data_IF_549672032640
#
_entry.id   IF_549672032640
#
_cell.length_a   1.000
_cell.length_b   1.000
_cell.length_c   1.000
_cell.angle_alpha   90.00
_cell.angle_beta   90.00
_cell.angle_gamma   90.00
#
_symmetry.space_group_name_H-M   'P 1'
#
loop_
_entity.id
_entity.type
_entity.pdbx_description
1 polymer ?
#
# COMPACT_ATOMS: atom_id res chain seq x y z
N UNK A 1 -37.44 21.81 -61.37
CA UNK A 1 -35.98 21.44 -60.72
C UNK A 1 -35.70 22.22 -59.05
N UNK A 2 -35.49 21.40 -58.62
CA UNK A 2 -35.96 21.26 -57.18
C UNK A 2 -34.48 20.88 -56.81
N UNK A 3 -33.11 21.99 -56.27
CA UNK A 3 -32.21 21.50 -55.72
C UNK A 3 -32.09 21.32 -54.45
N UNK A 4 -32.07 20.27 -53.88
CA UNK A 4 -31.91 19.27 -52.72
C UNK A 4 -30.58 19.86 -52.36
N UNK A 5 -30.14 20.90 -51.43
CA UNK A 5 -28.58 20.93 -50.40
C UNK A 5 -28.85 20.16 -49.20
N UNK A 6 -28.66 18.90 -48.94
CA UNK A 6 -28.44 18.06 -48.16
C UNK A 6 -27.44 18.70 -47.37
N UNK A 7 -27.25 19.52 -46.52
CA UNK A 7 -26.12 19.71 -45.62
C UNK A 7 -26.12 18.95 -44.10
N UNK A 8 -25.20 17.81 -44.50
CA UNK A 8 -24.61 16.92 -43.34
C UNK A 8 -23.84 18.01 -42.50
N UNK A 9 -24.47 18.63 -41.70
CA UNK A 9 -23.53 18.97 -40.19
C UNK A 9 -23.27 17.39 -39.69
N UNK A 10 -22.33 17.04 -39.47
CA UNK A 10 -21.93 15.69 -38.77
C UNK A 10 -21.44 16.71 -37.37
N UNK A 11 -22.31 16.92 -36.37
CA UNK A 11 -22.12 17.36 -35.16
C UNK A 11 -20.76 16.59 -34.56
N UNK A 12 -19.78 17.03 -34.36
CA UNK A 12 -18.38 15.92 -33.45
C UNK A 12 -18.92 15.99 -32.43
N UNK A 13 -19.98 14.86 -32.19
CA UNK A 13 -19.99 14.22 -30.80
C UNK A 13 -18.65 14.92 -29.80
N UNK A 14 -18.40 15.36 -28.94
CA UNK A 14 -17.32 15.80 -27.87
C UNK A 14 -17.15 14.53 -27.32
N UNK A 15 -15.87 13.50 -27.26
CA UNK A 15 -15.98 12.77 -27.15
C UNK A 15 -15.80 12.90 -25.24
N UNK A 16 -16.79 12.02 -24.51
CA UNK A 16 -17.04 12.27 -23.08
C UNK A 16 -15.23 11.60 -22.44
N UNK A 17 -14.68 11.20 -23.00
CA UNK A 17 -13.13 10.86 -22.49
C UNK A 17 -11.76 11.00 -23.61
N UNK A 18 -11.28 12.06 -23.12
CA UNK A 18 -10.07 12.40 -24.10
C UNK A 18 -9.70 10.80 -24.01
N UNK A 19 -9.12 10.20 -24.80
CA UNK A 19 -8.93 9.01 -25.62
C UNK A 19 -7.05 9.18 -25.29
N UNK A 20 -6.26 8.34 -24.79
CA UNK A 20 -4.99 8.11 -24.89
C UNK A 20 -4.23 8.87 -25.90
N UNK A 21 -3.52 8.79 -25.17
CA UNK A 21 -1.92 9.07 -26.76
C UNK A 21 -1.94 8.20 -27.75
N UNK A 22 -1.82 8.49 -29.24
CA UNK A 22 -1.63 7.59 -30.23
C UNK A 22 -0.86 6.39 -30.08
N UNK A 23 -0.73 5.62 -30.30
CA UNK A 23 -0.23 4.11 -30.62
C UNK A 23 0.77 4.45 -31.92
N UNK A 24 1.94 4.26 -32.02
CA UNK A 24 2.90 4.68 -32.99
C UNK A 24 2.50 5.61 -33.88
N UNK A 25 2.05 6.76 -33.25
CA UNK A 25 1.59 7.94 -34.28
C UNK A 25 0.13 7.79 -34.60
N UNK A 26 -0.59 6.99 -34.64
CA UNK A 26 -1.93 6.57 -34.87
C UNK A 26 -2.66 6.52 -33.91
N UNK A 27 -3.63 7.84 -34.03
CA UNK A 27 -5.44 7.79 -33.05
C UNK A 27 -6.18 6.47 -32.76
N UNK A 28 -6.19 6.48 -31.58
CA UNK A 28 -7.17 5.09 -31.13
C UNK A 28 -8.61 5.71 -31.67
N UNK A 29 -9.50 5.18 -31.82
CA UNK A 29 -10.93 5.38 -32.34
C UNK A 29 -11.67 4.05 -31.89
N UNK A 30 -12.57 4.25 -30.75
CA UNK A 30 -13.09 3.36 -30.14
C UNK A 30 -14.59 3.13 -31.24
N UNK A 31 -14.65 1.92 -31.51
CA UNK A 31 -15.79 1.53 -32.47
C UNK A 31 -16.68 0.45 -31.36
N UNK A 32 -18.33 0.19 -32.10
CA UNK A 32 -18.79 -1.18 -31.10
C UNK A 32 -19.32 -2.07 -32.02
N UNK A 33 -18.96 -1.86 -33.69
CA UNK A 33 -19.62 -2.41 -34.56
C UNK A 33 -18.19 -3.46 -35.43
N UNK A 34 -17.37 -3.80 -34.43
CA UNK A 34 -16.63 -4.48 -35.03
C UNK A 34 -16.51 -5.93 -34.60
N UNK A 35 -16.26 -7.20 -35.35
CA UNK A 35 -15.92 -8.85 -34.92
C UNK A 35 -15.11 -9.30 -34.22
N UNK A 36 -13.59 -8.18 -34.22
CA UNK A 36 -12.86 -8.21 -32.92
C UNK A 36 -13.23 -7.47 -31.44
N UNK A 37 -14.17 -7.98 -30.84
CA UNK A 37 -14.02 -6.85 -29.64
C UNK A 37 -13.06 -7.20 -28.24
N UNK A 38 -12.48 -6.25 -27.85
CA UNK A 38 -12.09 -6.68 -26.63
C UNK A 38 -12.98 -5.93 -25.58
N UNK A 39 -12.90 -6.97 -24.21
CA UNK A 39 -13.80 -6.45 -22.69
C UNK A 39 -12.53 -5.14 -21.88
N UNK A 40 -11.09 -5.35 -22.10
CA UNK A 40 -10.13 -4.63 -21.95
C UNK A 40 -9.80 -3.28 -22.15
N UNK A 41 -11.38 -2.57 -22.92
CA UNK A 41 -10.79 -1.58 -23.37
C UNK A 41 -10.21 -0.63 -22.63
N UNK A 42 -10.91 -0.66 -21.11
CA UNK A 42 -10.50 0.65 -20.30
C UNK A 42 -8.96 0.79 -20.12
N UNK A 43 -8.14 -0.35 -20.44
CA UNK A 43 -6.79 -0.04 -20.49
C UNK A 43 -6.17 1.09 -21.29
N UNK A 44 -7.05 1.31 -22.20
CA UNK A 44 -6.39 2.33 -23.09
C UNK A 44 -6.48 3.30 -22.20
N UNK A 45 -7.27 3.93 -21.03
CA UNK A 45 -7.49 5.18 -20.13
C UNK A 45 -6.54 5.04 -19.39
N UNK A 46 -6.01 3.65 -18.96
CA UNK A 46 -4.59 3.48 -17.86
C UNK A 46 -3.40 3.94 -18.65
N UNK A 47 -3.58 3.94 -20.11
CA UNK A 47 -2.11 4.24 -20.88
C UNK A 47 -2.02 5.43 -21.07
N UNK A 48 -1.39 5.83 -19.97
CA UNK A 48 -0.73 7.28 -19.89
C UNK A 48 0.76 7.23 -20.33
N UNK A 49 1.82 7.80 -20.21
CA UNK A 49 2.87 8.06 -21.48
C UNK A 49 3.99 6.34 -21.54
N UNK A 50 5.09 6.76 -22.39
CA UNK A 50 5.99 5.51 -22.81
C UNK A 50 6.46 5.71 -21.14
N UNK A 51 7.01 6.33 -20.20
CA UNK A 51 7.43 6.34 -19.06
C UNK A 51 6.67 5.94 -17.50
N UNK A 52 6.05 4.90 -18.28
CA UNK A 52 5.19 4.31 -16.78
C UNK A 52 5.96 3.52 -15.20
N UNK A 53 5.77 3.52 -14.66
CA UNK A 53 6.08 2.77 -13.45
C UNK A 53 6.55 1.28 -13.76
N UNK A 54 5.72 0.44 -14.48
CA UNK A 54 6.22 -0.76 -14.87
C UNK A 54 6.98 -0.72 -16.12
N UNK A 55 6.88 0.42 -16.59
CA UNK A 55 8.29 0.39 -17.97
C UNK A 55 9.40 0.42 -16.81
N UNK A 56 9.79 1.32 -16.02
CA UNK A 56 10.84 1.45 -15.61
C UNK A 56 11.23 0.45 -14.65
N UNK A 57 10.18 -0.53 -13.88
CA UNK A 57 10.32 -1.72 -13.68
C UNK A 57 11.35 -2.97 -14.45
N UNK A 58 10.33 -3.05 -15.48
CA UNK A 58 11.36 -4.01 -16.79
C UNK A 58 12.63 -3.47 -17.00
N UNK A 59 12.87 -2.09 -17.00
CA UNK A 59 14.13 -1.87 -17.72
C UNK A 59 14.76 -2.12 -16.59
N UNK A 60 15.06 -2.25 -15.23
CA UNK A 60 16.10 -2.47 -13.79
C UNK A 60 16.27 -3.55 -14.38
N UNK A 61 15.59 -4.82 -14.48
CA UNK A 61 15.69 -6.40 -14.55
C UNK A 61 16.79 -6.37 -15.72
N UNK A 62 18.06 -7.00 -15.61
CA UNK A 62 18.85 -7.20 -16.38
C UNK A 62 18.85 -8.45 -17.17
N UNK A 63 19.09 -8.37 -18.35
CA UNK A 63 18.46 -8.73 -19.77
C UNK A 63 19.77 -9.45 -20.46
N UNK A 64 20.07 -10.88 -20.11
CA UNK A 64 21.59 -11.62 -20.48
C UNK A 64 21.11 -12.25 -21.79
N UNK A 65 19.71 -12.56 -21.86
CA UNK A 65 19.26 -13.40 -23.72
C UNK A 65 20.37 -12.93 -24.99
N UNK A 66 19.95 -13.25 -25.96
CA UNK A 66 21.28 -13.32 -26.69
C UNK A 66 19.95 -11.84 -27.50
N UNK A 67 20.11 -11.18 -27.52
CA UNK A 67 19.22 -9.92 -27.45
C UNK A 67 18.42 -10.01 -29.53
N UNK A 68 19.31 -10.62 -30.52
CA UNK A 68 18.82 -11.10 -32.10
C UNK A 68 17.81 -11.24 -31.21
N UNK A 69 17.67 -12.78 -30.89
CA UNK A 69 16.57 -13.58 -30.97
C UNK A 69 15.03 -13.11 -29.48
N UNK A 70 15.33 -12.04 -28.79
CA UNK A 70 14.43 -11.28 -27.81
C UNK A 70 13.06 -10.76 -29.01
N UNK A 71 11.98 -11.98 -28.57
CA UNK A 71 11.05 -11.27 -29.45
C UNK A 71 9.83 -10.24 -28.62
N UNK A 72 9.83 -10.53 -27.51
CA UNK A 72 9.35 -9.64 -25.98
C UNK A 72 10.62 -9.37 -25.14
N UNK A 73 11.21 -7.68 -24.94
CA UNK A 73 11.77 -7.24 -23.67
C UNK A 73 11.28 -7.33 -22.34
N UNK A 74 11.88 -7.28 -21.41
CA UNK A 74 11.50 -7.21 -19.96
C UNK A 74 10.72 -6.02 -19.65
N UNK A 75 10.82 -4.96 -20.68
CA UNK A 75 10.44 -3.94 -20.52
C UNK A 75 8.51 -3.99 -21.17
N UNK A 76 8.07 -4.49 -21.90
CA UNK A 76 6.98 -5.19 -22.66
C UNK A 76 6.25 -6.18 -21.58
N UNK A 77 7.00 -7.44 -21.04
CA UNK A 77 6.82 -8.12 -20.50
C UNK A 77 6.33 -7.74 -18.97
N UNK A 78 6.86 -6.97 -18.23
CA UNK A 78 6.56 -6.02 -17.22
C UNK A 78 5.27 -5.39 -17.09
N UNK A 79 5.10 -4.69 -18.01
CA UNK A 79 4.05 -3.46 -18.98
C UNK A 79 2.92 -4.94 -19.17
N UNK A 80 3.06 -6.16 -19.66
CA UNK A 80 1.93 -6.91 -20.26
C UNK A 80 1.41 -6.97 -18.78
N UNK A 81 2.22 -7.86 -17.97
CA UNK A 81 1.86 -8.48 -17.12
C UNK A 81 0.41 -7.59 -15.87
N UNK A 82 1.50 -6.30 -15.31
CA UNK A 82 0.56 -5.06 -14.68
C UNK A 82 -0.73 -5.03 -15.52
N UNK A 83 -0.73 -5.14 -16.77
CA UNK A 83 -2.11 -4.84 -17.70
C UNK A 83 -3.21 -5.78 -17.22
N UNK A 84 -2.41 -7.07 -17.10
CA UNK A 84 -3.44 -8.65 -16.85
C UNK A 84 -3.73 -8.47 -15.93
N UNK A 85 -3.01 -8.07 -14.65
CA UNK A 85 -3.42 -7.86 -13.62
C UNK A 85 -4.74 -7.25 -13.21
N UNK A 86 -4.56 -5.59 -13.73
CA UNK A 86 -5.72 -4.53 -14.03
C UNK A 86 -7.12 -4.96 -14.70
N UNK A 87 -6.59 -5.91 -15.70
CA UNK A 87 -8.08 -6.68 -16.16
C UNK A 87 -8.63 -7.81 -15.51
N UNK A 88 -7.95 -8.01 -14.44
CA UNK A 88 -8.44 -9.35 -13.49
C UNK A 88 -7.74 -10.36 -13.51
N UNK A 89 -6.87 -10.10 -14.70
CA UNK A 89 -5.79 -11.94 -14.84
C UNK A 89 -4.74 -11.58 -14.24
N UNK A 90 -5.64 -12.48 -12.91
CA UNK A 90 -3.92 -12.45 -11.75
C UNK A 90 -2.83 -13.79 -11.70
N UNK A 91 -3.38 -14.58 -12.12
CA UNK A 91 -2.20 -15.61 -12.40
C UNK A 91 -1.30 -15.37 -13.85
N UNK A 92 0.03 -15.74 -13.47
CA UNK A 92 0.47 -16.12 -14.39
C UNK A 92 -0.06 -16.79 -15.71
N UNK A 93 -0.75 -18.07 -15.54
CA UNK A 93 -1.50 -19.22 -16.31
C UNK A 93 -2.06 -18.62 -17.15
N UNK A 94 -3.12 -17.13 -16.99
CA UNK A 94 -4.07 -16.50 -17.43
C UNK A 94 -3.18 -15.95 -19.21
N UNK A 95 -2.07 -15.64 -18.79
CA UNK A 95 -1.46 -14.79 -20.01
C UNK A 95 -2.06 -15.27 -21.25
N UNK A 96 -1.70 -16.99 -21.44
CA UNK A 96 -2.28 -17.54 -22.89
C UNK A 96 -2.91 -17.00 -23.61
N UNK A 97 -4.49 -16.78 -22.40
CA UNK A 97 -5.77 -16.00 -23.21
C UNK A 97 -5.60 -14.77 -23.31
N UNK A 98 -5.50 -13.59 -23.18
CA UNK A 98 -5.26 -12.36 -23.53
C UNK A 98 -3.84 -11.80 -24.83
N UNK A 99 -2.81 -12.74 -24.28
CA UNK A 99 -1.90 -12.50 -25.10
C UNK A 99 -2.57 -11.68 -26.72
N UNK A 100 -3.64 -12.16 -27.54
CA UNK A 100 -4.04 -12.30 -28.49
C UNK A 100 -4.82 -10.61 -28.84
N UNK A 101 -5.36 -10.35 -27.50
CA UNK A 101 -6.06 -9.15 -27.20
C UNK A 101 -5.80 -7.60 -27.27
N UNK A 102 -6.19 -7.31 -28.51
CA UNK A 102 -6.26 -5.93 -29.30
C UNK A 102 -5.87 -4.71 -28.53
N UNK A 103 -6.67 -4.50 -27.29
CA UNK A 103 -6.84 -3.25 -26.60
C UNK A 103 -5.31 -4.11 -25.11
N UNK A 104 -5.12 -5.00 -25.46
CA UNK A 104 -3.30 -5.31 -24.26
C UNK A 104 -2.16 -5.04 -25.11
N UNK A 105 -2.56 -5.64 -26.22
CA UNK A 105 -1.30 -5.08 -27.42
C UNK A 105 -0.94 -3.58 -27.73
N UNK A 106 -1.93 -2.74 -27.90
CA UNK A 106 -1.77 -1.66 -27.60
C UNK A 106 -1.52 -0.48 -26.47
N UNK A 107 -2.00 -1.54 -25.22
CA UNK A 107 -1.70 -0.92 -23.99
C UNK A 107 0.01 -0.63 -23.94
N UNK A 108 0.78 -1.99 -24.37
CA UNK A 108 2.06 -2.13 -24.24
C UNK A 108 2.74 -1.37 -25.74
N UNK A 109 1.98 -0.64 -26.22
CA UNK A 109 2.38 0.24 -27.50
C UNK A 109 2.45 -1.16 -28.91
N UNK A 110 2.30 -2.27 -28.81
CA UNK A 110 2.16 -2.61 -30.14
C UNK A 110 1.16 -2.69 -31.20
N UNK A 111 0.83 -2.73 -32.08
CA UNK A 111 -0.18 -2.78 -33.08
C UNK A 111 -1.52 -3.60 -32.57
N UNK A 112 -2.62 -3.62 -33.20
CA UNK A 112 -3.54 -4.89 -33.01
C UNK A 112 -3.11 -6.21 -33.60
N UNK A 113 -2.37 -5.99 -35.57
CA UNK A 113 -1.88 -6.71 -35.88
C UNK A 113 -0.85 -7.40 -35.87
N UNK A 114 0.36 -7.10 -34.82
CA UNK A 114 1.08 -7.09 -34.46
C UNK A 114 1.10 -8.66 -33.81
N UNK A 115 2.54 -9.50 -34.00
CA UNK A 115 2.17 -10.89 -33.10
C UNK A 115 1.80 -10.92 -31.85
N UNK A 116 1.60 -11.89 -31.21
CA UNK A 116 1.01 -11.81 -29.66
C UNK A 116 2.00 -11.20 -28.85
N UNK A 117 1.19 -11.02 -27.70
CA UNK A 117 2.50 -10.64 -26.74
C UNK A 117 3.00 -12.33 -25.71
N UNK A 118 3.62 -11.90 -24.92
CA UNK A 118 4.59 -13.52 -24.57
C UNK A 118 3.42 -14.25 -24.07
N UNK A 119 3.97 -15.42 -24.29
CA UNK A 119 3.06 -16.24 -23.33
C UNK A 119 3.73 -16.72 -21.96
N UNK A 120 2.78 -17.58 -21.56
CA UNK A 120 2.66 -18.02 -20.15
C UNK A 120 4.00 -18.61 -19.53
N UNK A 121 4.63 -19.58 -20.38
CA UNK A 121 5.81 -19.81 -20.12
C UNK A 121 6.66 -19.28 -19.84
N UNK A 122 7.17 -18.10 -21.20
CA UNK A 122 7.62 -16.90 -21.36
C UNK A 122 7.94 -15.81 -19.64
N UNK A 123 6.66 -15.44 -19.81
CA UNK A 123 6.54 -14.70 -17.96
C UNK A 123 6.53 -15.63 -17.05
N UNK A 124 6.39 -16.61 -17.27
CA UNK A 124 7.09 -17.71 -16.05
C UNK A 124 8.87 -17.48 -15.65
N UNK A 125 9.33 -17.69 -16.87
CA UNK A 125 10.65 -17.51 -16.62
C UNK A 125 10.66 -16.13 -16.10
N UNK A 126 10.47 -15.03 -16.35
CA UNK A 126 10.43 -13.84 -15.90
C UNK A 126 10.52 -13.97 -14.68
N UNK A 127 9.58 -14.20 -14.51
CA UNK A 127 8.77 -13.81 -12.58
C UNK A 127 10.42 -14.56 -11.73
N UNK A 128 10.47 -15.55 -12.26
CA UNK A 128 11.83 -16.76 -11.57
C UNK A 128 12.99 -16.27 -11.86
N UNK A 129 13.10 -15.46 -12.15
CA UNK A 129 14.55 -14.91 -13.25
C UNK A 129 15.32 -13.03 -12.34
N UNK A 130 14.06 -12.79 -11.64
CA UNK A 130 14.58 -11.86 -10.70
C UNK A 130 15.35 -12.02 -9.31
N UNK A 131 16.42 -11.39 -9.14
CA UNK A 131 16.99 -11.52 -8.23
C UNK A 131 16.86 -10.19 -7.08
N UNK A 132 17.49 -10.42 -5.94
CA UNK A 132 17.24 -9.90 -4.78
C UNK A 132 17.56 -7.93 -5.13
N UNK A 133 18.83 -8.56 -5.46
CA UNK A 133 19.73 -6.76 -5.74
C UNK A 133 18.47 -5.71 -7.05
N UNK A 134 17.71 -6.75 -7.93
CA UNK A 134 16.97 -5.97 -8.81
C UNK A 134 15.36 -5.72 -8.03
N UNK A 135 15.03 -6.46 -6.83
CA UNK A 135 14.14 -6.19 -6.36
C UNK A 135 14.17 -4.90 -5.30
N UNK A 136 15.47 -5.09 -5.21
CA UNK A 136 15.88 -3.87 -4.21
C UNK A 136 15.68 -2.71 -4.85
N UNK A 137 16.14 -2.42 -5.96
CA UNK A 137 16.58 -1.49 -7.19
C UNK A 137 14.61 -0.85 -7.53
N UNK A 138 14.11 -2.33 -7.74
CA UNK A 138 12.67 -1.86 -7.58
C UNK A 138 12.08 -1.10 -6.42
N UNK A 139 11.88 -1.83 -5.81
CA UNK A 139 11.47 -0.96 -4.03
C UNK A 139 11.73 0.98 -3.82
N UNK A 140 13.14 0.92 -4.39
CA UNK A 140 14.00 1.63 -4.21
C UNK A 140 12.96 2.98 -5.55
N UNK A 141 12.35 2.42 -6.74
CA UNK A 141 12.07 3.03 -8.03
C UNK A 141 10.59 3.83 -7.13
N UNK A 142 10.41 2.72 -6.36
CA UNK A 142 8.84 3.37 -5.79
C UNK A 142 8.56 4.05 -5.12
N UNK A 143 9.77 4.56 -4.10
CA UNK A 143 10.59 5.54 -3.05
C UNK A 143 10.30 6.81 -3.94
N UNK A 144 11.31 6.68 -5.33
CA UNK A 144 12.06 7.95 -6.13
C UNK A 144 10.16 8.40 -6.78
N UNK A 145 9.64 7.07 -7.14
CA UNK A 145 8.01 7.72 -7.96
C UNK A 145 7.58 8.61 -6.83
N UNK A 146 7.35 8.45 -5.60
CA UNK A 146 6.59 8.81 -4.51
C UNK A 146 7.72 10.38 -4.36
N UNK A 147 8.20 10.48 -4.12
CA UNK A 147 9.51 11.51 -3.78
C UNK A 147 9.17 12.71 -5.56
N UNK A 148 9.17 12.00 -6.75
CA UNK A 148 8.73 12.61 -7.84
C UNK A 148 7.34 13.29 -8.13
N UNK A 149 6.59 12.77 -7.38
CA UNK A 149 5.20 13.01 -7.69
C UNK A 149 4.41 14.35 -6.48
N UNK A 150 5.45 15.44 -5.96
CA UNK A 150 5.52 16.17 -5.53
C UNK A 150 6.56 17.42 -5.99
N UNK A 151 5.51 18.46 -6.58
CA UNK A 151 5.94 19.83 -6.97
C UNK A 151 7.33 20.66 -6.09
N UNK A 152 6.96 20.26 -4.69
CA UNK A 152 7.53 20.66 -4.14
C UNK A 152 8.18 19.96 -2.30
N UNK A 153 9.37 20.25 -1.83
CA UNK A 153 9.48 19.13 -0.55
C UNK A 153 7.95 19.54 0.33
N UNK A 154 7.27 18.38 0.66
CA UNK A 154 6.06 18.75 1.89
C UNK A 154 6.61 19.21 3.22
N UNK A 155 5.96 19.41 3.97
CA UNK A 155 6.51 19.62 5.62
C UNK A 155 6.77 18.88 6.22
N UNK A 156 5.73 17.86 6.07
CA UNK A 156 5.74 16.97 6.75
C UNK A 156 5.07 15.16 6.46
N UNK A 157 5.70 14.56 6.57
CA UNK A 157 5.19 13.19 5.72
C UNK A 157 4.78 12.09 6.94
N UNK A 158 4.11 11.04 6.79
CA UNK A 158 3.35 10.22 7.93
C UNK A 158 3.71 9.05 7.21
N UNK A 159 4.53 8.22 7.61
CA UNK A 159 5.02 6.64 6.73
C UNK A 159 3.50 5.82 7.97
N UNK A 160 2.76 5.48 7.09
CA UNK A 160 1.45 4.78 7.54
C UNK A 160 1.99 3.42 6.98
N UNK A 161 2.39 2.39 7.94
CA UNK A 161 2.98 1.64 7.59
C UNK A 161 2.17 -0.18 8.30
N UNK A 162 1.48 -0.86 7.54
CA UNK A 162 0.92 -2.34 8.46
C UNK A 162 0.81 -3.19 7.57
N UNK A 163 0.88 -4.40 8.05
CA UNK A 163 0.98 -5.78 7.58
C UNK A 163 -0.47 -6.01 7.07
N UNK A 164 -0.18 -6.88 5.91
CA UNK A 164 -1.22 -7.55 5.41
C UNK A 164 -1.05 -9.12 4.94
N UNK A 165 -2.48 -9.70 4.99
CA UNK A 165 -1.79 -11.10 4.78
C UNK A 165 -2.07 -11.53 3.34
N UNK A 166 -1.17 -11.95 1.96
CA UNK A 166 -1.56 -12.15 1.17
C UNK A 166 -1.29 -14.15 1.16
N UNK A 167 -2.53 -14.75 0.82
CA UNK A 167 -3.00 -16.04 0.71
C UNK A 167 -2.55 -16.67 -0.32
N UNK A 168 -1.52 -17.88 0.03
CA UNK A 168 -1.20 -18.65 -0.98
C UNK A 168 -1.69 -19.89 -1.61
N UNK A 169 -1.27 -20.06 -2.57
CA UNK A 169 -2.45 -21.53 -3.23
C UNK A 169 -1.48 -22.51 -4.14
N UNK A 170 -1.19 -23.32 -3.33
CA UNK A 170 0.23 -24.00 -3.78
C UNK A 170 1.38 -24.11 -2.88
N UNK A 171 2.43 -25.13 -3.24
CA UNK A 171 3.55 -25.16 -2.86
C UNK A 171 4.45 -23.99 -3.34
N UNK A 172 4.42 -22.52 -2.65
CA UNK A 172 5.22 -21.66 -2.97
C UNK A 172 6.16 -21.58 -1.47
N UNK A 173 7.26 -20.89 -2.12
CA UNK A 173 8.20 -20.86 -1.17
C UNK A 173 8.28 -19.55 -0.04
N UNK A 174 8.90 -20.09 1.14
CA UNK A 174 8.88 -19.26 2.37
C UNK A 174 7.16 -18.77 3.09
N UNK A 175 5.91 -19.76 1.95
CA UNK A 175 4.79 -19.82 2.89
C UNK A 175 4.83 -20.26 4.48
N UNK A 176 4.55 -19.78 5.15
CA UNK A 176 4.18 -19.86 6.58
C UNK A 176 3.18 -20.02 7.09
N UNK A 177 2.79 -20.78 7.86
CA UNK A 177 1.69 -20.89 8.81
C UNK A 177 1.53 -19.63 9.89
N UNK A 178 0.51 -18.73 9.24
CA UNK A 178 -0.05 -17.32 10.40
C UNK A 178 -0.73 -17.64 11.41
N UNK A 179 -0.80 -17.65 12.62
CA UNK A 179 -1.71 -18.39 13.74
C UNK A 179 -2.94 -16.85 13.45
N UNK A 180 -2.46 -15.77 13.48
CA UNK A 180 -3.19 -14.85 13.16
C UNK A 180 -4.20 -14.63 12.23
N UNK A 181 -3.98 -15.49 10.99
CA UNK A 181 -5.09 -15.76 9.88
C UNK A 181 -5.19 -17.15 9.77
N UNK A 182 -4.61 -17.46 10.90
CA UNK A 182 -5.11 -19.12 10.64
C UNK A 182 -4.59 -19.72 9.59
N UNK A 183 -3.64 -19.18 8.55
CA UNK A 183 -3.49 -19.23 7.18
C UNK A 183 -2.16 -19.38 6.57
N UNK A 184 -1.86 -20.39 5.72
CA UNK A 184 -0.55 -20.61 4.91
C UNK A 184 -0.76 -18.60 4.16
N UNK A 185 0.34 -17.87 4.44
CA UNK A 185 0.31 -17.17 3.68
C UNK A 185 2.06 -16.17 3.52
N UNK A 186 1.76 -15.46 2.69
CA UNK A 186 3.15 -14.33 2.84
C UNK A 186 2.54 -13.26 3.79
N UNK A 187 3.32 -12.22 3.80
CA UNK A 187 2.92 -11.13 4.45
C UNK A 187 3.06 -10.16 4.19
N UNK A 188 2.87 -9.26 3.29
CA UNK A 188 3.50 -7.51 2.66
C UNK A 188 2.69 -6.73 3.52
N UNK A 189 4.14 -6.07 3.60
CA UNK A 189 4.96 -4.55 4.33
C UNK A 189 4.08 -3.69 3.14
N UNK A 190 2.97 -2.85 3.38
CA UNK A 190 2.65 -1.82 2.76
C UNK A 190 2.86 -0.31 3.61
N UNK A 191 3.74 0.24 2.71
CA UNK A 191 4.34 1.94 3.29
C UNK A 191 3.29 3.13 2.58
N UNK A 192 2.34 3.62 3.08
CA UNK A 192 1.85 4.75 2.70
C UNK A 192 2.02 6.05 3.13
N UNK A 193 1.95 6.88 2.69
CA UNK A 193 1.70 8.58 2.81
C UNK A 193 0.06 8.75 3.70
N UNK A 194 -0.11 9.04 4.99
CA UNK A 194 -0.87 9.24 5.81
C UNK A 194 -1.78 10.41 5.64
N UNK A 195 -1.04 11.40 4.89
CA UNK A 195 -1.18 12.36 4.18
C UNK A 195 -1.57 12.72 2.65
N UNK A 196 -1.09 12.28 1.60
CA UNK A 196 -1.16 11.96 0.38
C UNK A 196 -2.11 11.49 -0.28
N UNK A 197 -1.93 9.77 0.75
CA UNK A 197 -2.16 8.60 0.61
C UNK A 197 -1.93 7.97 -0.21
N UNK A 198 -0.64 8.42 -1.08
CA UNK A 198 0.28 7.32 -1.92
C UNK A 198 1.11 6.35 -1.34
N UNK A 199 0.85 5.20 -2.12
CA UNK A 199 2.29 4.46 -1.93
C UNK A 199 3.41 4.67 -1.96
N UNK A 200 4.14 4.37 -1.01
CA UNK A 200 5.56 4.69 -0.71
C UNK A 200 6.44 3.14 -0.92
N UNK A 201 6.08 2.40 -0.65
CA UNK A 201 7.00 0.88 -0.74
C UNK A 201 5.82 -0.22 -0.74
N UNK A 202 5.69 -1.54 -1.76
CA UNK A 202 5.22 -2.66 -1.63
C UNK A 202 6.56 -3.50 -0.90
N UNK A 203 6.31 -4.14 0.18
CA UNK A 203 7.65 -5.00 -0.02
C UNK A 203 6.91 -6.57 0.48
N UNK A 204 6.93 -7.44 -0.55
CA UNK A 204 6.64 -8.86 0.16
C UNK A 204 7.41 -9.37 0.89
N UNK A 205 6.59 -10.28 2.26
CA UNK A 205 7.80 -11.16 2.98
C UNK A 205 7.10 -12.35 3.54
N UNK A 206 7.93 -12.82 3.99
CA UNK A 206 7.48 -14.45 4.27
C UNK A 206 5.97 -14.08 5.36
N UNK A 207 5.65 -15.15 5.72
CA UNK A 207 4.06 -15.56 6.46
C UNK A 207 4.35 -15.33 7.96
N UNK A 208 5.84 -15.88 8.64
CA UNK A 208 6.30 -15.92 9.94
C UNK A 208 7.59 -14.23 9.80
N UNK A 209 7.00 -13.39 10.48
CA UNK A 209 7.86 -12.40 11.38
C UNK A 209 9.18 -13.23 10.93
N UNK A 210 10.72 -12.36 10.47
CA UNK A 210 11.86 -13.30 10.37
C UNK A 210 12.82 -11.96 10.88
N UNK A 211 13.38 -12.58 12.34
CA UNK A 211 14.27 -11.32 12.37
C UNK A 211 15.33 -10.75 11.58
N UNK A 212 15.68 -11.84 10.55
CA UNK A 212 16.67 -11.33 9.39
C UNK A 212 15.88 -10.32 8.73
N UNK A 213 14.85 -10.14 8.64
CA UNK A 213 13.99 -8.89 7.75
C UNK A 213 13.20 -8.39 8.63
N UNK A 214 14.56 -7.12 9.31
CA UNK A 214 14.24 -6.44 10.38
C UNK A 214 13.08 -5.32 9.52
N UNK A 215 11.97 -4.91 10.00
CA UNK A 215 11.37 -3.49 9.45
C UNK A 215 11.94 -2.54 10.00
N UNK A 216 12.54 -2.58 10.89
CA UNK A 216 13.13 -1.40 11.26
C UNK A 216 14.26 -0.80 10.58
N UNK A 217 15.00 -1.59 9.76
CA UNK A 217 16.26 -1.69 8.76
C UNK A 217 15.52 -0.81 7.50
N UNK A 218 14.21 -1.14 7.33
CA UNK A 218 13.71 -0.75 5.83
C UNK A 218 12.92 0.17 6.35
N UNK A 219 12.44 0.62 7.75
CA UNK A 219 11.83 1.96 7.57
C UNK A 219 13.12 3.06 7.81
N UNK A 220 14.09 2.90 8.06
CA UNK A 220 15.43 3.62 8.18
C UNK A 220 15.67 4.31 7.06
N UNK A 221 16.00 3.07 6.36
CA UNK A 221 16.12 3.46 4.99
C UNK A 221 15.07 4.43 4.12
N UNK A 222 14.13 3.96 3.68
CA UNK A 222 13.10 4.66 3.38
C UNK A 222 13.37 6.58 4.26
N UNK A 223 13.24 6.46 5.68
CA UNK A 223 13.31 7.50 6.18
C UNK A 223 15.01 8.55 5.78
N UNK A 224 15.85 8.07 5.85
CA UNK A 224 16.73 8.49 5.46
C UNK A 224 17.16 8.52 4.00
N UNK A 225 16.47 8.19 2.71
CA UNK A 225 16.30 8.69 1.49
C UNK A 225 15.29 9.73 1.51
N UNK A 226 14.58 9.84 2.21
CA UNK A 226 13.46 11.20 2.31
C UNK A 226 14.15 12.13 2.64
N UNK A 227 14.81 12.44 4.17
CA UNK A 227 15.42 13.02 4.38
C UNK A 227 16.55 13.62 3.78
N UNK A 228 17.38 12.84 2.79
CA UNK A 228 18.21 13.14 1.83
C UNK A 228 17.51 14.16 0.80
N UNK A 229 16.23 13.96 0.43
CA UNK A 229 15.55 14.82 -0.91
C UNK A 229 15.09 15.70 -0.44
N UNK A 230 14.38 15.45 1.07
CA UNK A 230 13.79 16.79 1.77
C UNK A 230 14.43 16.71 3.25
N UNK A 231 15.27 17.42 3.22
CA UNK A 231 16.48 18.15 4.55
C UNK A 231 15.53 18.72 5.71
N UNK A 232 14.20 19.55 5.21
CA UNK A 232 13.62 20.22 6.20
C UNK A 232 12.26 19.94 6.30
N UNK A 233 11.76 18.01 6.06
CA UNK A 233 10.68 17.57 6.23
C UNK A 233 10.40 16.72 7.40
N UNK A 234 9.89 16.98 8.24
CA UNK A 234 9.56 16.08 9.36
C UNK A 234 8.83 14.65 8.72
N UNK A 235 9.21 13.72 9.60
CA UNK A 235 9.02 12.16 9.03
C UNK A 235 8.16 11.54 10.04
N UNK A 236 7.29 11.18 10.07
CA UNK A 236 6.44 10.40 11.36
C UNK A 236 6.15 8.99 10.77
N UNK A 237 6.71 8.18 11.34
CA UNK A 237 6.20 6.55 11.48
C UNK A 237 5.33 6.60 12.44
N UNK A 238 3.49 6.20 11.53
CA UNK A 238 2.68 5.76 12.24
C UNK A 238 2.01 4.61 12.18
N UNK A 239 2.30 3.20 13.21
CA UNK A 239 1.38 1.97 12.99
C UNK A 239 1.25 1.20 14.08
N UNK A 240 0.88 0.15 13.91
CA UNK A 240 0.29 -0.46 14.83
C UNK A 240 1.63 -1.37 16.07
N UNK A 241 1.11 -1.98 16.89
CA UNK A 241 2.20 -2.40 18.25
C UNK A 241 3.41 -3.29 17.88
N UNK A 242 3.30 -3.69 16.38
CA UNK A 242 4.72 -4.16 15.82
C UNK A 242 5.18 -3.15 15.30
N UNK A 243 4.87 -2.38 15.25
CA UNK A 243 6.31 -1.14 15.02
C UNK A 243 6.77 -0.40 15.52
N UNK A 244 6.40 -0.83 17.01
CA UNK A 244 6.81 -0.21 18.52
C UNK A 244 8.22 -0.56 18.92
N UNK A 245 9.36 -0.91 17.70
CA UNK A 245 10.60 -0.98 17.49
C UNK A 245 11.68 -0.73 18.70
N UNK A 246 12.03 -1.44 19.45
CA UNK A 246 13.12 -0.55 20.50
C UNK A 246 14.10 0.49 19.32
N UNK A 247 14.70 -1.15 18.39
CA UNK A 247 15.79 -0.29 17.43
C UNK A 247 15.90 1.01 16.39
N UNK A 248 14.41 1.14 16.77
CA UNK A 248 13.52 2.52 15.12
C UNK A 248 13.28 3.57 16.43
N UNK A 249 13.23 3.60 17.59
CA UNK A 249 13.10 4.27 18.63
C UNK A 249 14.24 5.09 18.73
N UNK A 250 15.35 3.77 19.32
CA UNK A 250 16.75 4.74 19.76
C UNK A 250 17.24 5.30 18.73
N UNK A 251 16.94 4.49 17.78
CA UNK A 251 17.96 5.18 16.11
C UNK A 251 17.27 6.77 16.15
N UNK A 252 15.55 6.80 16.51
CA UNK A 252 14.77 8.17 15.93
C UNK A 252 15.15 8.78 17.39
N UNK A 253 15.80 8.67 17.95
CA UNK A 253 15.65 9.48 19.49
C UNK A 253 16.53 10.54 19.12
N UNK A 254 18.06 10.98 18.23
CA UNK A 254 18.75 11.76 18.53
C UNK A 254 18.44 12.72 17.20
N UNK A 255 17.56 12.09 16.37
CA UNK A 255 16.82 12.70 14.94
C UNK A 255 15.87 13.71 15.05
N UNK A 256 16.22 15.07 14.84
CA UNK A 256 15.15 16.08 14.74
C UNK A 256 13.93 15.97 14.05
N UNK A 257 14.08 15.43 12.76
CA UNK A 257 13.33 15.12 11.94
C UNK A 257 12.54 13.79 11.89
N UNK A 258 12.47 12.91 12.47
CA UNK A 258 11.89 11.84 12.86
C UNK A 258 11.02 11.86 14.26
N UNK A 259 9.69 11.28 13.82
CA UNK A 259 8.77 11.19 15.27
C UNK A 259 8.54 9.79 14.82
N UNK A 260 7.32 9.12 15.93
CA UNK A 260 6.78 7.97 15.68
C UNK A 260 5.65 8.22 16.37
N UNK A 261 4.66 7.35 16.18
CA UNK A 261 2.81 7.63 16.32
C UNK A 261 2.81 5.89 16.44
N UNK A 262 2.94 5.23 17.39
CA UNK A 262 2.93 3.39 17.57
C UNK A 262 1.93 2.69 18.53
N UNK A 263 1.10 1.77 18.33
CA UNK A 263 0.57 1.18 18.96
C UNK A 263 1.48 0.38 19.94
N UNK A 264 1.12 0.72 21.65
CA UNK A 264 2.02 -0.57 22.41
C UNK A 264 1.17 -1.35 23.47
N UNK A 265 1.90 -2.77 22.79
CA UNK A 265 0.91 -3.56 23.85
C UNK A 265 1.09 -3.33 25.25
N UNK A 266 -0.15 -3.93 25.70
CA UNK A 266 -0.21 -3.36 27.42
C UNK A 266 0.71 -4.31 27.92
N UNK A 267 1.27 -3.96 29.30
CA UNK A 267 1.59 -4.99 30.22
C UNK A 267 1.26 -4.63 31.33
N UNK A 268 1.85 -5.62 32.65
CA UNK A 268 1.39 -5.09 33.97
C UNK A 268 1.55 -4.06 34.61
N UNK A 269 2.89 -3.82 34.55
CA UNK A 269 2.98 -2.16 34.98
C UNK A 269 2.57 -1.34 34.49
N UNK A 270 1.72 -0.99 32.50
CA UNK A 270 1.55 -0.21 32.29
C UNK A 270 -0.37 -0.18 32.99
N UNK A 271 -0.51 -1.31 33.29
CA UNK A 271 -2.31 -1.63 33.98
C UNK A 271 -2.31 -0.66 35.08
N UNK A 272 -0.71 -1.36 36.42
CA UNK A 272 -0.88 -0.78 37.43
C UNK A 272 -0.66 0.63 37.70
N UNK A 273 -0.13 1.29 36.53
CA UNK A 273 0.14 2.96 36.74
C UNK A 273 -1.65 3.77 36.35
N UNK A 274 -2.45 2.75 35.46
CA UNK A 274 -3.31 3.55 35.08
C UNK A 274 -4.43 3.14 35.74
N UNK A 275 -4.29 2.07 36.80
CA UNK A 275 -5.52 1.41 37.97
C UNK A 275 -6.79 2.58 38.61
N UNK A 276 -6.16 3.65 38.71
CA UNK A 276 -6.60 4.87 39.27
C UNK A 276 -7.45 5.28 38.33
N UNK A 277 -6.92 6.04 37.43
CA UNK A 277 -7.48 6.67 35.97
C UNK A 277 -9.09 5.70 35.68
N UNK A 278 -8.19 4.22 35.58
CA UNK A 278 -9.19 3.18 34.98
C UNK A 278 -10.39 3.32 36.33
N UNK A 279 -10.22 2.96 37.34
CA UNK A 279 -11.50 3.32 38.69
C UNK A 279 -12.26 4.14 38.49
N UNK A 280 -11.91 5.47 38.26
CA UNK A 280 -12.79 7.16 38.39
C UNK A 280 -13.32 6.99 36.89
N UNK A 281 -12.81 6.45 35.78
CA UNK A 281 -13.65 5.98 33.97
C UNK A 281 -15.29 5.14 34.58
N UNK A 282 -14.31 4.35 35.11
CA UNK A 282 -15.98 3.17 35.83
C UNK A 282 -16.78 3.66 36.59
N UNK A 283 -16.43 4.82 37.60
CA UNK A 283 -17.43 5.20 38.56
C UNK A 283 -17.96 6.21 38.00
N UNK A 284 -17.50 7.05 36.90
CA UNK A 284 -17.83 8.01 35.99
C UNK A 284 -19.17 7.67 34.94
N UNK A 285 -18.32 5.90 34.67
CA UNK A 285 -19.92 5.30 34.12
C UNK A 285 -20.58 4.86 34.20
N UNK A 286 -20.51 4.49 35.58
CA UNK A 286 -22.06 4.06 36.68
C UNK A 286 -22.43 5.28 37.04
N UNK A 287 -22.18 6.70 37.43
CA UNK A 287 -22.82 7.49 37.73
C UNK A 287 -23.96 8.42 35.97
N UNK A 288 -23.17 8.18 35.04
CA UNK A 288 -23.92 8.54 33.90
C UNK A 288 -24.66 7.10 33.31
N UNK A 289 -24.67 6.06 33.96
CA UNK A 289 -25.72 5.21 33.90
C UNK A 289 -27.24 5.08 35.13
N UNK A 290 -27.24 5.90 36.00
CA UNK A 290 -27.61 6.30 36.84
C UNK A 290 -28.40 7.78 36.46
N UNK A 291 -28.40 8.78 35.93
CA UNK A 291 -29.00 9.32 35.30
C UNK A 291 -29.89 9.37 34.05
N UNK A 292 -29.80 8.17 33.56
CA UNK A 292 -30.23 7.86 32.05
C UNK A 292 -31.76 8.20 32.69
N UNK A 293 -32.94 8.23 32.42
CA UNK A 293 -34.49 8.16 32.31
C UNK A 293 -35.22 7.77 31.05
N UNK A 294 -36.50 7.07 31.00
CA UNK A 294 -36.67 6.50 30.50
C UNK A 294 -36.02 5.50 29.03
N UNK A 295 -36.40 5.88 27.72
CA UNK A 295 -36.33 4.85 27.02
C UNK A 295 -34.81 5.31 26.35
N UNK A 296 -33.87 5.50 27.15
CA UNK A 296 -32.35 6.07 26.69
C UNK A 296 -31.74 4.58 26.93
N UNK A 297 -30.87 3.93 25.83
CA UNK A 297 -30.39 2.84 25.89
C UNK A 297 -28.61 2.92 26.91
N UNK A 298 -28.74 2.31 27.53
CA UNK A 298 -27.26 1.57 27.62
C UNK A 298 -25.89 2.12 27.41
N UNK A 299 -26.36 1.57 25.97
CA UNK A 299 -25.55 1.13 24.72
C UNK A 299 -24.65 2.50 24.42
N UNK A 300 -25.71 3.82 24.43
CA UNK A 300 -25.17 4.77 24.07
C UNK A 300 -24.29 5.58 24.89
N UNK A 301 -24.25 5.61 26.07
CA UNK A 301 -23.42 5.93 26.96
C UNK A 301 -22.01 4.99 27.01
N UNK A 302 -20.68 6.02 26.86
CA UNK A 302 -19.72 5.71 26.72
C UNK A 302 -18.58 6.90 27.08
N UNK A 303 -17.72 6.33 28.41
CA UNK A 303 -17.41 7.30 29.04
C UNK A 303 -15.52 7.30 28.28
N UNK A 304 -14.90 8.26 27.71
CA UNK A 304 -13.27 8.17 27.39
C UNK A 304 -12.65 8.95 27.93
N UNK A 305 -11.62 8.43 28.54
CA UNK A 305 -10.64 9.34 29.02
C UNK A 305 -9.28 9.22 27.98
N UNK A 306 -7.99 9.76 28.41
CA UNK A 306 -6.58 10.16 28.14
C UNK A 306 -5.88 10.79 28.62
N UNK A 307 -4.91 9.88 29.08
CA UNK A 307 -3.67 10.29 30.34
C UNK A 307 -2.49 10.40 29.50
N UNK A 308 -1.33 11.13 29.70
CA UNK A 308 0.03 11.03 29.79
C UNK A 308 0.47 10.18 30.95
N UNK A 309 1.62 9.26 30.40
CA UNK A 309 2.31 8.33 31.10
C UNK A 309 4.29 8.90 30.30
N UNK A 310 4.84 8.94 31.38
CA UNK A 310 6.27 9.03 30.83
C UNK A 310 6.50 7.28 31.94
N UNK A 311 7.24 6.82 30.34
CA UNK A 311 6.94 4.85 30.68
C UNK A 311 8.69 4.15 29.90
N UNK A 312 9.31 3.64 30.89
CA UNK A 312 10.14 3.51 30.40
C UNK A 312 10.05 1.82 30.39
N UNK A 313 10.25 1.08 29.59
CA UNK A 313 10.31 -0.67 29.47
C UNK A 313 11.65 -1.25 29.66
N UNK A 314 12.00 -2.42 30.66
CA UNK A 314 13.33 -2.45 31.12
C UNK A 314 14.19 -3.01 29.75
N UNK A 315 13.79 -3.73 28.66
CA UNK A 315 14.33 -2.99 27.40
C UNK A 315 14.92 -1.77 26.50
N UNK A 316 13.90 -0.91 26.64
CA UNK A 316 14.17 0.38 26.26
C UNK A 316 15.51 1.75 27.04
N UNK A 317 16.62 2.46 25.99
CA UNK A 317 17.29 2.74 26.31
C UNK A 317 16.73 4.61 26.96
N UNK A 318 15.84 4.96 26.57
CA UNK A 318 14.94 6.04 26.93
C UNK A 318 14.20 6.29 26.88
N UNK A 319 13.52 6.70 28.18
CA UNK A 319 12.18 7.09 28.96
C UNK A 319 11.01 7.26 27.70
N UNK A 320 10.20 6.74 27.57
CA UNK A 320 9.12 7.79 26.33
C UNK A 320 7.77 8.11 26.66
N UNK A 321 7.33 9.06 26.02
CA UNK A 321 5.68 9.43 26.31
C UNK A 321 4.92 8.46 25.87
N UNK A 322 4.25 7.90 26.52
CA UNK A 322 2.86 6.83 26.89
C UNK A 322 1.68 7.57 26.57
N UNK A 323 0.49 7.31 26.04
CA UNK A 323 -0.73 7.69 25.94
C UNK A 323 -1.34 6.48 26.41
N UNK A 324 -2.46 6.96 27.52
CA UNK A 324 -3.02 5.88 27.59
C UNK A 324 -4.57 6.43 27.56
N UNK A 325 -5.52 5.45 26.24
CA UNK A 325 -6.81 5.52 26.55
C UNK A 325 -7.54 4.93 27.85
N UNK A 326 -8.58 5.29 28.24
CA UNK A 326 -9.42 4.49 28.54
C UNK A 326 -11.18 4.66 28.38
N UNK A 327 -11.84 3.43 27.87
CA UNK A 327 -13.13 3.29 27.30
C UNK A 327 -13.64 2.66 28.22
N UNK A 328 -15.03 3.22 28.91
CA UNK A 328 -16.02 2.31 29.44
C UNK A 328 -17.27 2.55 28.81
N UNK A 329 -17.74 1.56 28.41
CA UNK A 329 -18.87 1.38 27.70
C UNK A 329 -19.78 0.01 28.73
N UNK A 330 -21.08 -0.26 27.78
CA UNK A 330 -21.63 -0.85 28.23
C UNK A 330 -20.82 -2.64 28.27
N UNK A 331 -19.89 -2.73 27.13
CA UNK A 331 -18.87 -3.90 26.79
C UNK A 331 -17.92 -4.10 27.51
N UNK A 332 -17.94 -3.12 28.39
CA UNK A 332 -16.56 -3.33 29.66
C UNK A 332 -15.87 -1.97 29.07
N UNK A 333 -14.48 -2.34 29.98
CA UNK A 333 -13.76 -1.20 29.91
C UNK A 333 -12.43 -2.22 29.17
N UNK A 334 -11.88 -1.01 28.51
CA UNK A 334 -11.00 -0.92 26.76
C UNK A 334 -10.20 -0.05 27.35
N UNK A 335 -8.67 -0.49 27.32
CA UNK A 335 -7.75 0.28 27.78
C UNK A 335 -6.41 0.09 26.78
N UNK A 336 -5.63 0.95 25.81
CA UNK A 336 -5.21 0.94 24.52
C UNK A 336 -4.01 2.16 25.48
N UNK A 337 -2.52 1.45 24.97
CA UNK A 337 -1.61 2.30 24.97
C UNK A 337 -0.90 2.56 23.29
N UNK A 338 -0.37 3.82 23.42
CA UNK A 338 0.05 4.43 22.14
C UNK A 338 1.39 4.83 22.69
N UNK A 339 2.47 4.91 21.81
CA UNK A 339 4.11 5.40 22.13
C UNK A 339 4.27 6.92 21.55
N UNK A 340 5.26 7.86 21.61
CA UNK A 340 5.33 8.83 20.45
C UNK A 340 6.29 9.20 21.09
N UNK A 341 6.98 9.84 20.54
CA UNK A 341 8.13 11.16 20.51
C UNK A 341 7.56 12.76 20.61
N UNK A 342 6.12 12.68 19.95
CA UNK A 342 5.19 14.31 20.11
C UNK A 342 5.58 14.21 21.73
N UNK A 343 5.94 15.54 22.04
CA UNK A 343 5.85 16.35 23.72
C UNK A 343 4.62 17.44 23.40
N UNK A 344 4.59 17.92 22.52
CA UNK A 344 3.71 19.11 22.55
C UNK A 344 2.02 19.12 22.36
N UNK A 345 1.77 18.03 21.94
CA UNK A 345 0.32 18.03 21.96
C UNK A 345 -0.81 17.55 23.17
N UNK A 346 -1.38 17.45 23.12
CA UNK A 346 -2.69 17.31 24.12
C UNK A 346 -2.00 15.51 24.21
N UNK A 347 -2.82 14.48 24.45
CA UNK A 347 -3.25 13.51 24.67
C UNK A 347 -4.09 12.66 23.80
N UNK A 348 -5.33 13.35 24.45
CA UNK A 348 -6.34 13.42 23.21
C UNK A 348 -6.15 13.71 21.76
N UNK A 349 -5.48 14.88 21.51
CA UNK A 349 -5.14 15.02 20.31
C UNK A 349 -4.19 13.93 19.47
N UNK A 350 -3.27 13.58 20.06
CA UNK A 350 -2.29 12.35 19.80
C UNK A 350 -2.97 11.19 19.78
N UNK A 351 -3.97 10.93 20.66
CA UNK A 351 -4.33 9.34 20.37
C UNK A 351 -5.49 9.41 18.97
N UNK A 352 -6.33 10.70 18.77
CA UNK A 352 -6.77 10.76 17.60
C UNK A 352 -6.25 11.00 16.45
N UNK A 353 -4.90 10.82 16.64
CA UNK A 353 -3.96 11.09 15.11
C UNK A 353 -3.62 9.84 15.01
N UNK A 354 -3.23 8.96 16.15
CA UNK A 354 -3.28 7.73 15.70
C UNK A 354 -4.32 7.04 15.14
N UNK A 355 -5.17 7.04 15.93
CA UNK A 355 -6.76 6.13 15.03
C UNK A 355 -7.13 6.82 13.62
N UNK A 356 -6.21 7.72 12.72
CA UNK A 356 -6.44 7.99 11.68
C UNK A 356 -5.49 7.04 11.06
N UNK A 357 -4.69 6.21 11.49
CA UNK A 357 -3.79 4.95 11.02
C UNK A 357 -5.20 3.78 10.45
N UNK A 358 -6.27 3.83 10.64
CA UNK A 358 -7.31 3.09 10.83
C UNK A 358 -8.03 3.48 8.99
N UNK A 359 -7.41 4.57 8.53
CA UNK A 359 -7.92 4.55 7.25
C UNK A 359 -6.90 3.71 5.90
N UNK A 360 -5.52 3.42 6.33
CA UNK A 360 -4.65 2.75 5.90
C UNK A 360 -5.82 1.53 5.29
N UNK A 361 -6.56 0.70 6.23
CA UNK A 361 -6.83 -0.17 5.71
C UNK A 361 -7.95 -0.34 4.35
N UNK A 362 -8.42 0.84 4.68
CA UNK A 362 -9.25 1.57 3.26
C UNK A 362 -8.03 1.21 1.94
N UNK A 363 -6.65 1.98 2.05
CA UNK A 363 -5.87 1.85 0.63
C UNK A 363 -5.68 0.38 0.43
N UNK A 364 -5.34 -0.92 1.69
CA UNK A 364 -5.34 -2.03 1.81
C UNK A 364 -6.03 -3.10 0.64
N UNK A 365 -7.52 -2.73 0.67
CA UNK A 365 -8.59 -2.59 0.31
C UNK A 365 -8.29 -2.60 -1.20
N UNK A 366 -8.33 -1.56 -1.20
CA UNK A 366 -7.92 -1.44 -2.50
C UNK A 366 -6.83 -1.77 -3.86
N UNK A 367 -5.70 -2.12 -2.55
CA UNK A 367 -5.18 -3.09 -3.34
C UNK A 367 -5.30 -4.58 -3.32
N UNK A 368 -6.17 -5.34 -2.51
CA UNK A 368 -6.68 -6.57 -2.54
C UNK A 368 -8.18 -6.23 -3.52
N UNK A 369 -8.66 -5.49 -3.59
CA UNK A 369 -9.56 -5.26 -4.55
C UNK A 369 -8.91 -5.46 -6.46
N UNK A 370 -7.43 -5.01 -6.88
CA UNK A 370 -7.20 -5.23 -7.70
C UNK A 370 -6.37 -7.06 -7.87
N UNK A 371 -6.83 -7.44 -6.89
CA UNK A 371 -6.46 -8.86 -6.47
C UNK A 371 -4.47 -9.33 -6.74
N UNK A 372 -4.14 -7.71 -6.10
CA UNK A 372 -2.78 -7.28 -6.55
C UNK A 372 -1.45 -7.78 -5.10
N UNK A 373 -2.52 -8.86 -3.89
CA UNK A 373 -1.86 -9.27 -2.94
C UNK A 373 -1.67 -10.78 -3.28
N UNK A 374 -1.98 -11.38 -4.61
CA UNK A 374 -2.27 -13.30 -5.28
C UNK A 374 -0.73 -12.78 -5.95
N UNK A 375 -0.04 -13.93 -5.56
CA UNK A 375 1.40 -14.48 -6.11
C UNK A 375 0.87 -15.40 -6.68
N UNK A 376 1.44 -15.36 -7.85
CA UNK A 376 1.36 -16.39 -8.58
C UNK A 376 3.21 -17.49 -8.97
N UNK A 377 4.23 -17.10 -8.78
CA UNK A 377 5.20 -17.31 -8.32
C UNK A 377 5.66 -18.32 -7.21
N UNK A 378 6.13 -19.53 -7.63
CA UNK A 378 6.36 -20.08 -6.82
C UNK A 378 7.78 -19.53 -5.76
N UNK A 379 8.53 -19.26 -6.34
CA UNK A 379 10.03 -18.47 -5.57
C UNK A 379 9.50 -17.02 -4.97
N UNK A 380 9.90 -16.92 -3.98
CA UNK A 380 9.90 -15.60 -2.91
C UNK A 380 10.30 -14.62 -2.98
N UNK A 381 11.70 -14.93 -4.46
CA UNK A 381 12.86 -13.86 -4.92
C UNK A 381 12.30 -13.29 -6.19
N UNK A 382 10.89 -13.98 -6.88
CA UNK A 382 10.23 -13.24 -7.83
C UNK A 382 8.73 -12.82 -7.45
N UNK A 383 9.06 -11.23 -7.23
CA UNK A 383 7.70 -10.85 -6.53
C UNK A 383 6.18 -10.42 -7.79
#
# INVERSE_FOLDING_TARGET
MCKNTTNNSVEQQKSLFSLPEPVLGKKIKVVFNAPDMSSNGGLLLARSSKDTLPSKMGRLIPDDRTQCLVRHSYEEMVCQRVNQILCGYEDANDCDRPRCDSALKMSVGRRPSDEDLCSQATMTRLENNVDSKTLYRIGKLFVEQYVKSFSKPPRHVILDADDTNANTYGAQQLTLFNAYYNEYCHMPLLIFDGVSKKLILPMLRPGRRNKSLNVSRILRRVVEYLHECWPNTVIELRGDSHFCSREFMDWAWSKWYVRYLTGLSGNTKLLDIVDKPRRRAENDFKKALEKLHGSDSKDNVVIRRYFKLDYKAQSWKHEQRVIAKIEVSAKGTNIRFVVTKNRNNSPKTIYKRYCKRGEMELWIKDVKYFKADRMSCAKVRSP
#
